data_IF_645993869664
#
_entry.id   IF_645993869664
#
_cell.length_a   1.000
_cell.length_b   1.000
_cell.length_c   1.000
_cell.angle_alpha   90.00
_cell.angle_beta   90.00
_cell.angle_gamma   90.00
#
_symmetry.space_group_name_H-M   'P 1'
#
loop_
_entity.id
_entity.type
_entity.pdbx_description
1 polymer ?
#
# COMPACT_ATOMS: atom_id res chain seq x y z
N UNK A 1 -57.55 -39.30 -23.91
CA UNK A 1 -56.22 -38.77 -22.38
C UNK A 1 -56.10 -37.68 -22.45
N UNK A 2 -56.47 -37.10 -21.17
CA UNK A 2 -56.74 -35.63 -20.90
C UNK A 2 -55.74 -34.64 -20.72
N UNK A 3 -56.12 -33.38 -20.97
CA UNK A 3 -55.71 -31.80 -21.43
C UNK A 3 -55.59 -31.43 -19.76
N UNK A 4 -54.73 -31.13 -18.70
CA UNK A 4 -54.30 -30.87 -18.18
C UNK A 4 -53.91 -29.32 -17.92
N UNK A 5 -55.14 -28.66 -17.86
CA UNK A 5 -55.03 -26.86 -18.03
C UNK A 5 -54.43 -26.78 -16.18
N UNK A 6 -53.57 -25.76 -15.51
CA UNK A 6 -52.97 -25.88 -14.67
C UNK A 6 -53.19 -24.52 -14.22
N UNK A 7 -53.92 -23.62 -13.96
CA UNK A 7 -54.36 -22.06 -13.04
C UNK A 7 -53.47 -21.85 -11.53
N UNK A 8 -52.39 -21.43 -11.87
CA UNK A 8 -51.26 -20.72 -10.78
C UNK A 8 -51.93 -19.29 -10.25
N UNK A 9 -52.90 -19.78 -8.95
CA UNK A 9 -53.77 -18.97 -8.34
C UNK A 9 -52.35 -18.38 -7.40
N UNK A 10 -52.27 -16.75 -8.14
CA UNK A 10 -51.20 -15.86 -7.35
C UNK A 10 -51.98 -15.69 -5.34
N UNK A 11 -51.44 -15.88 -4.60
CA UNK A 11 -51.72 -15.61 -3.04
C UNK A 11 -50.82 -14.01 -2.81
N UNK A 12 -51.46 -13.14 -2.16
CA UNK A 12 -50.60 -11.91 -1.71
C UNK A 12 -50.30 -11.95 -0.46
N UNK A 13 -49.09 -11.50 -0.38
CA UNK A 13 -48.31 -11.50 0.80
C UNK A 13 -48.41 -10.27 1.71
N UNK A 14 -48.36 -10.34 2.84
CA UNK A 14 -49.04 -9.34 4.25
C UNK A 14 -47.80 -8.44 4.10
N UNK A 15 -48.27 -7.27 4.09
CA UNK A 15 -47.20 -5.99 3.83
C UNK A 15 -47.51 -5.73 5.61
N UNK A 16 -46.36 -6.28 6.57
CA UNK A 16 -46.37 -5.21 7.64
C UNK A 16 -44.57 -4.89 8.16
N UNK A 17 -44.66 -3.31 7.50
CA UNK A 17 -43.08 -2.56 7.44
C UNK A 17 -43.55 -2.50 9.11
N UNK A 18 -43.31 -2.68 10.57
CA UNK A 18 -42.94 -1.92 11.52
C UNK A 18 -41.70 -0.85 11.58
N UNK A 19 -42.05 0.22 11.85
CA UNK A 19 -40.79 1.22 11.95
C UNK A 19 -40.77 1.47 13.21
N UNK A 20 -39.31 1.39 13.57
CA UNK A 20 -38.98 1.72 15.13
C UNK A 20 -39.04 2.84 15.39
N UNK A 21 -39.54 3.67 16.32
CA UNK A 21 -39.22 4.88 16.84
C UNK A 21 -38.24 5.09 17.77
N UNK A 22 -37.62 6.31 17.68
CA UNK A 22 -36.59 6.85 18.77
C UNK A 22 -36.98 7.30 20.19
N UNK A 23 -36.11 6.99 21.19
CA UNK A 23 -36.79 7.44 22.43
C UNK A 23 -36.61 8.60 22.48
N UNK A 24 -37.65 9.70 23.09
CA UNK A 24 -37.29 10.48 23.86
C UNK A 24 -36.04 11.15 24.61
N UNK A 25 -35.34 12.10 24.73
CA UNK A 25 -34.41 12.66 25.57
C UNK A 25 -35.32 13.56 26.67
N UNK A 26 -35.05 12.42 28.36
CA UNK A 26 -35.66 13.36 29.58
C UNK A 26 -34.21 14.07 29.98
N UNK A 27 -34.51 15.24 29.36
CA UNK A 27 -33.83 16.84 30.17
C UNK A 27 -33.76 16.76 31.60
N UNK A 28 -32.67 16.76 32.29
CA UNK A 28 -32.39 17.20 33.19
C UNK A 28 -31.38 18.35 33.29
N UNK A 29 -32.32 19.22 33.83
CA UNK A 29 -31.66 20.94 33.94
C UNK A 29 -30.83 21.05 35.33
N UNK A 30 -29.87 21.13 35.13
CA UNK A 30 -28.59 21.25 36.45
C UNK A 30 -28.31 22.87 36.09
N UNK A 31 -28.51 23.75 36.77
CA UNK A 31 -27.80 25.49 36.90
C UNK A 31 -26.83 25.29 37.71
N UNK A 32 -26.21 26.30 37.14
CA UNK A 32 -25.12 27.11 37.46
C UNK A 32 -24.36 27.30 38.73
N UNK A 33 -23.15 27.41 39.25
CA UNK A 33 -22.51 28.39 38.97
C UNK A 33 -20.78 28.77 38.81
N UNK A 34 -20.51 29.87 37.62
CA UNK A 34 -19.46 30.41 37.49
C UNK A 34 -18.17 30.55 38.59
N UNK A 35 -17.27 30.05 38.93
CA UNK A 35 -16.37 31.14 40.42
C UNK A 35 -15.43 31.42 38.60
N UNK A 36 -15.00 32.91 39.19
CA UNK A 36 -13.53 33.77 38.70
C UNK A 36 -12.32 33.49 39.09
N UNK A 37 -11.93 33.07 38.09
CA UNK A 37 -9.84 32.77 38.54
C UNK A 37 -9.13 33.35 37.41
N UNK A 38 -9.71 34.84 37.46
CA UNK A 38 -8.45 35.89 36.73
C UNK A 38 -6.75 35.91 38.03
N UNK A 39 -5.84 35.59 37.36
CA UNK A 39 -4.79 35.69 37.75
C UNK A 39 -3.61 36.84 36.90
N UNK A 40 -3.55 37.67 37.25
CA UNK A 40 -2.86 38.37 36.75
C UNK A 40 -1.34 38.60 37.16
N UNK A 41 -0.05 38.33 36.42
CA UNK A 41 1.44 39.22 36.27
C UNK A 41 2.23 38.78 37.23
N UNK A 42 3.46 39.15 37.14
CA UNK A 42 4.49 39.54 35.52
C UNK A 42 5.52 38.60 36.30
N UNK A 43 6.64 38.70 34.58
CA UNK A 43 7.88 38.46 34.18
C UNK A 43 8.78 39.51 34.85
N UNK A 44 9.98 39.44 35.85
CA UNK A 44 11.41 40.34 35.29
C UNK A 44 12.25 39.81 34.42
N UNK A 45 12.60 41.01 33.43
CA UNK A 45 13.64 41.60 32.45
C UNK A 45 15.17 41.82 32.96
N UNK A 46 16.04 41.32 32.82
CA UNK A 46 17.10 41.73 32.66
C UNK A 46 17.88 41.26 31.62
N UNK A 47 18.66 41.71 29.92
CA UNK A 47 19.13 43.13 29.75
C UNK A 47 20.52 41.87 29.64
N UNK A 48 21.97 42.66 28.59
CA UNK A 48 21.00 42.97 26.77
C UNK A 48 22.90 43.04 26.60
N UNK A 49 22.78 42.89 25.16
CA UNK A 49 23.83 43.20 24.42
C UNK A 49 24.11 42.46 22.90
N UNK A 50 23.41 42.83 22.14
CA UNK A 50 23.75 43.36 20.63
C UNK A 50 24.88 43.20 20.08
N UNK A 51 24.63 43.15 18.95
CA UNK A 51 25.19 43.29 17.60
C UNK A 51 26.42 43.82 17.18
N UNK A 52 27.61 43.22 17.30
CA UNK A 52 28.48 43.63 15.82
C UNK A 52 29.77 43.00 15.92
N UNK A 53 30.46 42.18 14.33
CA UNK A 53 30.31 42.83 13.40
C UNK A 53 30.48 41.99 12.17
N UNK A 54 29.87 42.14 11.16
CA UNK A 54 30.22 41.90 9.69
C UNK A 54 31.15 42.75 9.42
N UNK A 55 32.26 42.42 8.76
CA UNK A 55 33.19 42.94 7.92
C UNK A 55 34.75 43.16 8.13
N UNK A 56 35.64 41.76 8.17
CA UNK A 56 36.65 41.86 8.33
C UNK A 56 37.42 40.21 7.78
N UNK A 57 37.17 40.33 6.51
CA UNK A 57 37.84 38.77 5.99
C UNK A 57 37.62 39.07 4.19
N UNK A 58 38.20 40.14 3.59
CA UNK A 58 38.34 40.30 1.90
C UNK A 58 39.16 41.77 2.31
N UNK A 59 40.46 41.10 2.13
CA UNK A 59 41.52 41.55 1.99
C UNK A 59 42.63 41.21 2.03
N UNK A 60 43.09 40.11 1.44
CA UNK A 60 44.61 39.95 0.90
C UNK A 60 44.62 38.71 -0.10
N UNK A 61 45.06 39.63 -0.96
CA UNK A 61 45.68 39.03 -2.39
C UNK A 61 45.31 37.90 -2.79
N UNK A 62 44.76 37.86 -4.13
CA UNK A 62 45.55 38.25 -5.28
C UNK A 62 46.40 37.72 -5.91
N UNK A 63 45.95 36.69 -6.42
CA UNK A 63 46.76 36.11 -7.90
C UNK A 63 46.19 35.16 -9.01
N UNK A 64 46.19 36.32 -9.95
CA UNK A 64 45.50 35.94 -10.98
C UNK A 64 46.21 34.78 -11.63
N UNK A 65 45.71 33.79 -12.44
CA UNK A 65 45.75 32.98 -13.14
C UNK A 65 44.72 32.52 -13.96
N UNK A 66 44.14 32.75 -15.51
CA UNK A 66 43.17 32.32 -16.04
C UNK A 66 42.96 30.92 -16.67
N UNK A 67 42.32 30.10 -16.44
CA UNK A 67 41.88 29.28 -17.54
C UNK A 67 42.37 28.07 -17.92
N UNK A 68 42.46 26.79 -18.04
CA UNK A 68 42.23 25.81 -18.81
C UNK A 68 40.59 25.12 -18.32
N UNK A 69 39.57 25.47 -18.60
CA UNK A 69 38.53 24.31 -19.00
C UNK A 69 39.02 23.03 -19.44
N UNK A 70 39.17 22.19 -19.07
CA UNK A 70 39.10 20.55 -19.26
C UNK A 70 37.48 20.20 -19.56
N UNK A 71 36.60 20.41 -20.60
CA UNK A 71 35.63 19.92 -21.07
C UNK A 71 36.02 18.04 -20.93
N UNK A 72 35.57 17.60 -19.56
CA UNK A 72 35.97 16.29 -19.03
C UNK A 72 34.41 15.71 -19.43
N UNK A 73 34.09 15.27 -20.47
CA UNK A 73 32.58 14.70 -20.95
C UNK A 73 32.74 13.64 -19.98
N UNK A 74 32.07 13.73 -19.13
CA UNK A 74 31.47 12.45 -18.20
C UNK A 74 30.89 11.86 -18.99
N UNK A 75 30.96 10.74 -19.60
CA UNK A 75 30.30 9.71 -20.17
C UNK A 75 29.07 8.97 -18.74
N UNK A 76 28.46 9.54 -19.59
CA UNK A 76 26.81 8.82 -18.98
C UNK A 76 27.00 7.58 -18.90
N UNK A 77 27.76 6.68 -18.14
CA UNK A 77 28.30 5.43 -18.16
C UNK A 77 26.89 4.26 -17.71
N UNK A 78 26.02 4.24 -18.73
CA UNK A 78 24.35 3.50 -18.46
C UNK A 78 24.98 2.01 -18.48
N UNK A 79 24.98 2.10 -17.02
CA UNK A 79 25.04 0.44 -16.41
C UNK A 79 23.44 -0.15 -16.93
N UNK A 80 23.83 -0.86 -18.15
CA UNK A 80 23.25 -1.75 -18.53
C UNK A 80 23.27 -2.96 -17.59
N UNK A 81 22.19 -3.37 -16.80
CA UNK A 81 21.35 -4.45 -15.96
C UNK A 81 21.65 -5.10 -17.36
N UNK A 82 23.17 -6.01 -18.07
CA UNK A 82 22.97 -7.31 -18.18
C UNK A 82 21.94 -8.24 -17.51
N UNK A 83 21.03 -8.43 -18.08
CA UNK A 83 20.11 -9.60 -17.07
C UNK A 83 20.53 -10.92 -16.90
N UNK A 84 22.20 -11.39 -17.31
CA UNK A 84 22.87 -12.17 -16.76
C UNK A 84 22.86 -12.59 -15.21
N UNK A 85 22.23 -11.58 -13.93
CA UNK A 85 22.07 -12.02 -12.49
C UNK A 85 20.64 -13.14 -12.55
N UNK A 86 19.73 -12.87 -13.27
CA UNK A 86 17.99 -13.28 -13.75
C UNK A 86 18.41 -14.40 -14.76
N UNK A 87 19.22 -14.60 -15.20
CA UNK A 87 19.04 -16.26 -15.88
C UNK A 87 20.10 -17.16 -14.89
N UNK A 88 21.03 -16.87 -14.28
CA UNK A 88 21.68 -17.86 -12.77
C UNK A 88 20.42 -17.78 -11.96
N UNK A 89 19.49 -17.12 -11.67
CA UNK A 89 17.90 -17.24 -10.90
C UNK A 89 17.43 -18.13 -11.27
N UNK A 90 17.47 -18.80 -12.74
CA UNK A 90 16.51 -19.56 -13.50
C UNK A 90 16.68 -20.71 -12.87
N UNK A 91 18.21 -20.73 -13.20
CA UNK A 91 19.22 -22.26 -12.31
C UNK A 91 18.76 -22.62 -11.16
N UNK A 92 18.75 -21.74 -9.89
CA UNK A 92 18.17 -21.82 -9.02
C UNK A 92 17.29 -23.57 -8.52
N UNK A 93 17.64 -24.04 -7.92
CA UNK A 93 17.42 -25.10 -7.15
C UNK A 93 15.73 -24.83 -6.66
N UNK A 94 15.96 -23.82 -6.55
CA UNK A 94 14.46 -23.38 -6.00
C UNK A 94 12.57 -23.19 -7.32
N UNK A 95 13.38 -22.64 -8.14
CA UNK A 95 12.36 -22.65 -9.48
C UNK A 95 11.58 -24.37 -9.73
N UNK A 96 12.40 -25.21 -9.42
CA UNK A 96 11.95 -26.95 -9.36
C UNK A 96 10.40 -26.55 -8.44
N UNK A 97 11.53 -26.20 -6.69
CA UNK A 97 10.31 -26.79 -5.65
C UNK A 97 9.12 -25.68 -5.83
N UNK A 98 8.74 -24.84 -6.24
CA UNK A 98 8.15 -23.46 -6.56
C UNK A 98 7.44 -24.62 -7.16
N UNK A 99 7.72 -24.86 -8.62
CA UNK A 99 6.96 -25.72 -9.31
C UNK A 99 5.91 -26.34 -8.82
N UNK A 100 6.85 -27.69 -7.80
CA UNK A 100 6.30 -28.86 -7.03
C UNK A 100 5.07 -28.18 -6.40
N UNK A 101 5.30 -27.38 -5.48
CA UNK A 101 4.18 -26.93 -4.44
C UNK A 101 3.09 -25.88 -5.25
N UNK A 102 2.74 -25.60 -6.50
CA UNK A 102 2.14 -24.63 -7.04
C UNK A 102 1.46 -25.79 -8.07
N UNK A 103 1.93 -27.19 -8.36
CA UNK A 103 1.50 -28.34 -9.30
C UNK A 103 -0.21 -28.51 -8.93
N UNK A 104 -0.40 -28.99 -8.08
CA UNK A 104 -1.97 -29.14 -7.50
C UNK A 104 -2.86 -28.23 -7.92
N UNK A 105 -2.49 -26.90 -7.69
CA UNK A 105 -3.30 -25.61 -7.90
C UNK A 105 -3.59 -25.13 -9.35
N UNK A 106 -2.44 -25.76 -10.34
CA UNK A 106 -2.60 -26.04 -11.76
C UNK A 106 -3.35 -27.16 -12.48
N UNK A 107 -3.38 -27.87 -11.45
CA UNK A 107 -4.44 -29.21 -11.70
C UNK A 107 -5.57 -28.65 -11.51
N UNK A 108 -6.53 -27.81 -10.72
CA UNK A 108 -7.32 -27.51 -10.22
C UNK A 108 -7.93 -26.85 -11.23
N UNK A 109 -7.15 -25.80 -11.28
CA UNK A 109 -7.86 -24.67 -12.21
C UNK A 109 -7.84 -25.54 -13.74
N UNK A 110 -7.04 -25.99 -14.01
CA UNK A 110 -7.54 -26.98 -15.59
C UNK A 110 -9.16 -28.07 -15.48
N UNK A 111 -9.03 -28.69 -14.11
CA UNK A 111 -10.31 -29.75 -13.81
C UNK A 111 -11.41 -28.81 -14.31
N UNK A 112 -11.12 -27.17 -13.47
CA UNK A 112 -12.72 -26.36 -13.64
C UNK A 112 -13.13 -26.22 -15.05
N UNK A 113 -12.21 -26.12 -16.07
CA UNK A 113 -12.43 -25.76 -17.30
C UNK A 113 -12.54 -24.30 -17.92
N UNK A 114 -11.89 -23.31 -16.86
CA UNK A 114 -12.65 -21.98 -16.39
C UNK A 114 -12.02 -21.04 -18.61
N UNK A 115 -12.70 -20.36 -18.66
CA UNK A 115 -12.83 -19.57 -19.91
C UNK A 115 -11.39 -18.66 -19.80
N UNK A 116 -10.63 -19.09 -20.78
CA UNK A 116 -9.61 -18.27 -21.26
C UNK A 116 -9.62 -16.66 -20.69
N UNK A 117 -10.33 -16.07 -21.26
CA UNK A 117 -10.57 -14.21 -20.84
C UNK A 117 -10.73 -14.75 -19.33
N UNK A 118 -11.19 -15.50 -18.56
CA UNK A 118 -11.25 -15.40 -16.88
C UNK A 118 -9.99 -15.58 -16.53
N UNK A 119 -9.20 -16.74 -16.83
CA UNK A 119 -7.83 -17.18 -16.53
C UNK A 119 -7.13 -16.02 -16.83
N UNK A 120 -7.05 -15.32 -17.92
CA UNK A 120 -5.80 -14.25 -18.33
C UNK A 120 -6.35 -13.15 -17.32
N UNK A 121 -7.52 -12.52 -17.14
CA UNK A 121 -7.70 -10.85 -16.50
C UNK A 121 -8.31 -11.68 -15.31
N UNK A 122 -8.83 -12.61 -14.45
CA UNK A 122 -9.01 -12.77 -13.17
C UNK A 122 -8.17 -12.38 -12.27
N UNK A 123 -6.69 -12.77 -12.97
CA UNK A 123 -5.36 -12.08 -11.84
C UNK A 123 -5.58 -11.10 -11.65
N UNK A 124 -4.95 -9.84 -13.03
CA UNK A 124 -4.92 -8.28 -13.08
C UNK A 124 -6.34 -7.36 -12.03
N UNK A 125 -6.92 -8.00 -12.85
CA UNK A 125 -8.38 -7.74 -12.27
C UNK A 125 -8.72 -7.49 -10.99
N UNK A 126 -8.63 -8.65 -10.46
CA UNK A 126 -8.31 -9.29 -8.97
C UNK A 126 -7.56 -8.24 -7.71
N UNK A 127 -6.14 -8.43 -8.69
CA UNK A 127 -5.60 -7.94 -8.27
C UNK A 127 -5.37 -6.17 -7.93
N UNK A 128 -6.16 -5.98 -8.73
CA UNK A 128 -6.15 -4.27 -9.34
C UNK A 128 -7.76 -3.24 -8.30
N UNK A 129 -8.26 -4.27 -7.52
CA UNK A 129 -9.19 -3.80 -6.68
C UNK A 129 -8.53 -4.05 -5.20
N UNK A 130 -7.81 -5.29 -5.28
CA UNK A 130 -7.18 -4.91 -3.83
C UNK A 130 -6.20 -3.81 -3.83
N UNK A 131 -5.22 -3.84 -4.76
CA UNK A 131 -4.59 -2.66 -4.52
C UNK A 131 -4.88 -1.75 -4.80
N UNK A 132 -6.30 -1.21 -5.12
CA UNK A 132 -6.72 0.52 -5.35
C UNK A 132 -7.99 0.47 -4.28
N UNK A 133 -8.61 -0.40 -3.96
CA UNK A 133 -9.37 -0.01 -2.84
C UNK A 133 -8.77 -0.66 -1.17
N UNK A 134 -8.12 -1.73 -1.21
CA UNK A 134 -7.41 -1.97 0.14
C UNK A 134 -6.08 -1.36 0.61
N UNK A 135 -5.13 -1.45 -0.08
CA UNK A 135 -4.18 -0.75 -0.45
C UNK A 135 -4.10 0.52 -0.20
N UNK A 136 -4.66 1.28 -1.64
CA UNK A 136 -4.83 2.36 -1.63
C UNK A 136 -5.43 3.63 -0.20
N UNK A 137 -7.14 2.93 -0.02
CA UNK A 137 -7.72 3.87 1.10
C UNK A 137 -6.48 3.08 2.14
N UNK A 138 -6.30 2.08 2.45
CA UNK A 138 -5.82 2.04 3.85
C UNK A 138 -4.30 2.60 3.61
N UNK A 139 -3.88 2.79 3.00
CA UNK A 139 -2.56 3.78 2.77
C UNK A 139 -2.94 5.17 2.69
N UNK A 140 -3.79 6.00 2.58
CA UNK A 140 -4.94 6.67 3.05
C UNK A 140 -5.13 7.06 4.43
N UNK A 141 -5.63 5.92 4.89
CA UNK A 141 -5.72 6.00 6.78
C UNK A 141 -4.17 5.86 7.07
N UNK A 142 -3.78 5.30 6.54
CA UNK A 142 -2.78 5.74 7.11
C UNK A 142 -1.94 6.99 7.43
N UNK A 143 -1.94 7.87 6.29
CA UNK A 143 -1.58 9.18 6.52
C UNK A 143 -2.55 9.84 7.10
N UNK A 144 -4.04 9.23 7.31
CA UNK A 144 -4.78 10.24 8.40
C UNK A 144 -4.95 9.90 9.55
N UNK A 145 -4.09 8.95 9.95
CA UNK A 145 -3.35 8.53 11.14
C UNK A 145 -2.54 9.38 12.18
N UNK A 146 -1.53 9.99 10.62
CA UNK A 146 0.03 10.78 10.83
C UNK A 146 -0.75 11.72 11.01
N UNK A 147 -1.45 12.63 10.14
CA UNK A 147 -1.32 14.17 9.96
C UNK A 147 -3.36 14.58 10.80
N UNK A 148 -4.02 13.82 10.74
CA UNK A 148 -5.52 14.43 11.21
C UNK A 148 -5.30 14.77 12.58
N UNK A 149 -6.30 15.92 12.69
CA UNK A 149 -6.15 16.49 13.60
C UNK A 149 -7.61 15.84 14.74
N UNK A 150 -8.45 15.47 13.89
CA UNK A 150 -9.68 14.98 14.65
C UNK A 150 -9.19 13.82 15.34
N UNK A 151 -9.55 13.43 16.62
CA UNK A 151 -9.19 11.98 17.89
C UNK A 151 -10.62 10.95 17.01
N UNK A 152 -11.34 11.61 16.66
CA UNK A 152 -12.73 10.32 16.13
C UNK A 152 -12.17 9.91 14.96
N UNK A 153 -11.62 10.89 14.06
CA UNK A 153 -11.27 10.20 12.92
C UNK A 153 -9.62 9.04 12.97
N UNK A 154 -9.43 9.81 13.64
CA UNK A 154 -8.17 8.95 13.67
C UNK A 154 -7.72 7.87 14.41
N UNK A 155 -8.63 7.34 15.52
CA UNK A 155 -9.25 6.25 16.38
C UNK A 155 -9.78 5.68 15.22
N UNK A 156 -10.64 5.82 14.38
CA UNK A 156 -11.61 5.24 12.95
C UNK A 156 -10.33 4.51 12.38
N UNK A 157 -9.38 5.81 11.72
CA UNK A 157 -8.47 5.23 10.88
C UNK A 157 -7.54 4.06 11.63
N UNK A 158 -7.11 4.21 12.88
CA UNK A 158 -6.26 3.31 13.39
C UNK A 158 -6.99 2.10 13.47
N UNK A 159 -8.55 1.95 13.65
CA UNK A 159 -8.70 0.42 13.47
C UNK A 159 -8.77 -0.29 11.91
N UNK A 160 -9.44 0.81 11.34
CA UNK A 160 -9.45 0.15 9.84
C UNK A 160 -8.18 -0.27 8.92
N UNK A 161 -7.15 0.74 9.12
CA UNK A 161 -5.92 0.78 8.35
C UNK A 161 -5.49 -0.97 8.72
N UNK A 162 -4.69 -1.18 9.71
CA UNK A 162 -4.27 -2.80 9.76
C UNK A 162 -5.41 -3.70 9.15
N UNK A 163 -6.62 -3.66 8.89
CA UNK A 163 -7.39 -4.71 8.62
C UNK A 163 -7.55 -4.71 7.69
N UNK A 164 -7.22 -3.61 6.66
CA UNK A 164 -7.30 -3.24 5.10
C UNK A 164 -6.30 -3.79 4.88
N UNK A 165 -5.27 -3.04 5.22
CA UNK A 165 -3.61 -3.47 5.19
C UNK A 165 -3.05 -5.06 5.26
N UNK A 166 -3.49 -5.85 6.31
CA UNK A 166 -3.93 -7.11 6.18
C UNK A 166 -4.82 -7.79 5.45
N UNK A 167 -5.65 -7.50 5.13
CA UNK A 167 -6.51 -8.11 3.78
C UNK A 167 -5.63 -7.74 2.54
N UNK A 168 -4.85 -6.75 2.19
CA UNK A 168 -4.28 -6.80 1.16
C UNK A 168 -2.85 -7.61 1.16
N UNK A 169 -2.80 -7.93 2.17
CA UNK A 169 -1.41 -9.08 2.12
C UNK A 169 -1.78 -9.81 1.97
N UNK A 170 -2.96 -10.41 2.67
CA UNK A 170 -3.38 -11.83 2.44
C UNK A 170 -4.16 -12.18 0.88
N UNK A 171 -4.57 -11.37 0.43
CA UNK A 171 -5.46 -11.04 -1.07
C UNK A 171 -4.01 -11.28 -1.95
N UNK A 172 -3.14 -10.20 -1.47
CA UNK A 172 -1.63 -10.29 -2.57
C UNK A 172 -0.82 -11.80 -2.42
N UNK A 173 -0.70 -12.23 -1.42
CA UNK A 173 -0.57 -13.91 -1.18
C UNK A 173 -1.55 -14.69 -1.99
N UNK A 174 -2.48 -14.51 -1.58
CA UNK A 174 -3.18 -15.47 -2.97
C UNK A 174 -3.15 -15.27 -4.38
N UNK A 175 -3.05 -13.72 -5.05
CA UNK A 175 -2.60 -13.11 -5.92
C UNK A 175 -1.39 -14.20 -6.30
N UNK A 176 -0.37 -13.78 -5.98
CA UNK A 176 0.60 -14.42 -6.26
C UNK A 176 0.97 -15.77 -6.92
N UNK A 177 -0.13 -16.79 -5.95
CA UNK A 177 -0.21 -18.16 -6.26
C UNK A 177 -1.11 -17.95 -7.54
N UNK A 178 -2.24 -17.40 -8.06
CA UNK A 178 -2.98 -17.17 -9.41
C UNK A 178 -1.96 -16.59 -10.31
N UNK A 179 -1.01 -15.66 -9.81
CA UNK A 179 -0.06 -15.43 -10.93
C UNK A 179 1.18 -16.13 -11.58
N UNK A 180 1.95 -17.16 -10.31
CA UNK A 180 2.67 -18.04 -10.58
C UNK A 180 1.96 -19.08 -11.35
N UNK A 181 0.85 -19.81 -10.90
CA UNK A 181 -0.33 -20.69 -11.82
C UNK A 181 -0.11 -20.13 -13.46
N UNK A 182 -0.61 -18.78 -13.72
CA UNK A 182 -0.56 -18.43 -15.19
C UNK A 182 0.54 -18.36 -16.00
N UNK A 183 1.54 -18.27 -15.16
CA UNK A 183 3.14 -18.35 -16.12
C UNK A 183 3.36 -20.08 -15.85
N UNK A 184 3.10 -20.73 -15.19
CA UNK A 184 3.24 -22.01 -15.07
C UNK A 184 2.52 -22.62 -16.39
N UNK A 185 1.16 -22.48 -16.94
CA UNK A 185 0.45 -22.86 -17.95
C UNK A 185 0.32 -22.29 -18.60
N UNK A 186 1.34 -21.52 -18.87
CA UNK A 186 1.88 -20.62 -20.19
C UNK A 186 3.73 -21.22 -20.10
N UNK A 187 4.55 -21.66 -19.55
CA UNK A 187 5.87 -22.32 -20.02
C UNK A 187 6.41 -21.44 -19.91
N UNK A 188 6.65 -20.08 -19.39
CA UNK A 188 7.29 -18.64 -19.09
C UNK A 188 8.26 -19.28 -17.77
N UNK A 189 9.46 -19.22 -17.47
CA UNK A 189 10.08 -19.12 -16.51
C UNK A 189 9.62 -17.87 -15.35
N UNK A 190 9.77 -18.09 -14.15
CA UNK A 190 8.74 -17.31 -13.66
C UNK A 190 10.28 -15.91 -13.09
N UNK A 191 11.29 -16.35 -12.85
CA UNK A 191 12.48 -15.24 -12.51
C UNK A 191 13.03 -14.38 -13.53
N UNK A 192 12.57 -14.17 -15.09
CA UNK A 192 12.49 -13.62 -16.03
C UNK A 192 12.21 -12.74 -16.33
N UNK A 193 10.16 -12.83 -15.56
CA UNK A 193 9.38 -11.72 -15.69
C UNK A 193 9.62 -10.58 -14.57
N UNK A 194 10.03 -9.15 -14.87
CA UNK A 194 9.93 -8.20 -13.97
C UNK A 194 8.58 -8.06 -13.12
N UNK A 195 7.39 -8.53 -13.72
CA UNK A 195 6.22 -8.20 -12.78
C UNK A 195 6.41 -9.70 -11.91
N UNK A 196 6.87 -10.84 -11.95
CA UNK A 196 6.84 -11.98 -10.80
C UNK A 196 7.73 -11.40 -10.10
N UNK A 197 9.59 -11.33 -10.78
CA UNK A 197 10.31 -10.48 -9.25
C UNK A 197 9.31 -9.27 -8.60
N UNK A 198 8.97 -8.79 -9.06
CA UNK A 198 8.68 -7.47 -8.55
C UNK A 198 7.21 -7.57 -7.57
N UNK A 199 6.44 -8.77 -8.17
CA UNK A 199 5.78 -9.01 -7.34
C UNK A 199 6.43 -9.81 -5.61
N UNK A 200 7.39 -10.80 -5.92
CA UNK A 200 8.18 -11.03 -4.86
C UNK A 200 8.91 -10.73 -3.85
N UNK A 201 9.37 -9.18 -4.19
CA UNK A 201 10.05 -8.33 -3.52
C UNK A 201 8.80 -7.38 -2.68
N UNK A 202 7.88 -6.80 -3.62
CA UNK A 202 6.83 -6.39 -3.05
C UNK A 202 5.83 -7.20 -1.82
N UNK A 203 5.65 -8.15 -2.14
CA UNK A 203 5.41 -9.24 -0.82
C UNK A 203 5.79 -9.60 0.13
N UNK A 204 7.48 -9.89 0.12
CA UNK A 204 8.70 -9.61 1.13
C UNK A 204 8.72 -8.40 2.16
N UNK A 205 8.34 -7.32 1.32
CA UNK A 205 8.54 -5.88 1.88
C UNK A 205 7.41 -5.48 2.62
N UNK A 206 6.14 -5.89 2.32
CA UNK A 206 5.51 -6.07 2.89
C UNK A 206 5.13 -6.89 4.26
N UNK A 207 5.63 -8.15 4.06
CA UNK A 207 5.81 -8.92 5.44
C UNK A 207 6.39 -7.88 6.50
N UNK A 208 7.86 -7.78 5.93
CA UNK A 208 8.75 -6.44 6.72
C UNK A 208 7.68 -5.54 7.24
N UNK A 209 6.95 -4.60 6.37
CA UNK A 209 5.99 -3.48 6.86
C UNK A 209 4.64 -3.99 7.42
N UNK A 210 4.39 -5.55 8.21
CA UNK A 210 3.07 -6.20 8.77
C UNK A 210 4.01 -6.45 9.96
N UNK A 211 5.37 -6.50 10.13
CA UNK A 211 6.03 -6.12 11.69
C UNK A 211 6.59 -5.64 12.34
N UNK A 212 6.84 -4.19 11.19
CA UNK A 212 7.25 -2.99 12.03
C UNK A 212 6.57 -2.26 13.36
N UNK A 213 5.17 -2.37 13.01
CA UNK A 213 4.55 -1.53 14.57
C UNK A 213 4.68 -2.41 15.64
N UNK A 214 4.94 -3.62 15.87
CA UNK A 214 5.64 -4.19 17.38
C UNK A 214 6.44 -3.67 17.73
N UNK A 215 7.78 -3.08 17.14
CA UNK A 215 8.80 -2.19 17.68
C UNK A 215 8.28 -0.56 17.65
N UNK A 216 7.55 0.14 17.59
CA UNK A 216 6.42 1.11 17.65
C UNK A 216 6.91 1.46 19.55
N UNK A 217 6.55 1.21 20.19
CA UNK A 217 6.69 1.18 21.59
C UNK A 217 8.20 2.17 22.35
N UNK A 218 9.45 0.66 21.91
CA UNK A 218 10.80 0.90 21.86
C UNK A 218 11.20 2.00 21.47
N UNK A 219 10.75 1.90 20.30
CA UNK A 219 11.55 3.27 19.10
C UNK A 219 10.78 3.79 18.22
N UNK A 220 10.39 5.13 18.85
CA UNK A 220 8.98 6.07 18.22
C UNK A 220 9.34 6.19 16.98
N UNK A 221 10.79 6.32 16.45
CA UNK A 221 11.18 6.97 15.31
C UNK A 221 10.53 4.98 14.02
N UNK A 222 10.49 4.58 14.44
CA UNK A 222 10.34 3.37 13.54
C UNK A 222 8.98 3.63 13.23
N UNK A 223 7.82 4.70 13.39
CA UNK A 223 6.97 5.23 12.96
C UNK A 223 7.10 5.71 11.29
N UNK A 224 7.88 6.31 11.83
CA UNK A 224 8.50 7.27 10.39
C UNK A 224 9.21 6.40 9.43
N UNK A 225 9.67 5.23 9.57
CA UNK A 225 10.24 3.94 8.59
C UNK A 225 9.42 3.32 8.51
N UNK A 226 8.25 3.04 9.26
CA UNK A 226 6.90 2.53 8.42
C UNK A 226 6.27 3.44 7.78
N UNK A 227 6.00 4.51 7.77
CA UNK A 227 5.17 5.25 6.66
C UNK A 227 6.24 5.67 5.21
N UNK A 228 7.15 5.76 5.22
CA UNK A 228 7.91 5.97 4.40
C UNK A 228 8.31 4.47 3.67
N UNK A 229 8.41 3.42 4.11
CA UNK A 229 8.72 2.02 3.84
C UNK A 229 7.26 1.63 3.08
N UNK A 230 6.10 2.01 4.04
CA UNK A 230 4.83 1.85 3.57
C UNK A 230 4.34 2.43 2.10
N UNK A 231 4.89 3.93 2.15
CA UNK A 231 5.11 4.52 1.15
C UNK A 231 5.57 3.96 -0.44
N UNK A 232 6.75 3.87 0.21
CA UNK A 232 7.43 3.42 -1.10
C UNK A 232 7.18 1.40 -1.33
N UNK A 233 6.63 0.72 -0.73
CA UNK A 233 5.86 -0.18 -0.89
C UNK A 233 4.74 -0.41 -2.13
N UNK A 234 3.49 1.05 -1.37
CA UNK A 234 2.79 1.15 -2.44
C UNK A 234 3.41 1.88 -3.98
N UNK A 235 4.18 2.75 -4.08
CA UNK A 235 4.93 3.02 -5.25
C UNK A 235 5.17 1.58 -5.93
N UNK A 236 5.76 0.68 -5.68
CA UNK A 236 6.32 -0.31 -6.29
C UNK A 236 5.33 -1.56 -6.32
N UNK A 237 4.44 -1.40 -5.75
CA UNK A 237 2.86 -1.90 -6.45
C UNK A 237 2.21 -1.32 -7.54
N UNK A 238 2.51 -0.04 -7.55
CA UNK A 238 1.54 0.81 -8.91
C UNK A 238 2.84 0.62 -9.78
N UNK A 239 3.97 0.04 -9.66
CA UNK A 239 5.09 -0.47 -10.93
C UNK A 239 4.43 -1.73 -11.09
N UNK A 240 4.18 -2.61 -10.43
CA UNK A 240 4.22 -3.69 -10.42
C UNK A 240 2.55 -4.17 -10.91
N UNK A 241 1.77 -3.70 -10.85
CA UNK A 241 0.34 -3.40 -12.14
C UNK A 241 0.29 -2.98 -13.52
N UNK A 242 1.45 -2.28 -13.30
CA UNK A 242 1.84 -1.37 -14.94
C UNK A 242 2.75 -2.58 -15.78
N UNK A 243 3.63 -3.49 -14.91
CA UNK A 243 4.30 -4.08 -15.25
C UNK A 243 3.18 -5.04 -15.44
N UNK A 244 2.24 -5.81 -15.11
CA UNK A 244 1.50 -6.46 -15.33
C UNK A 244 0.42 -6.27 -15.87
N UNK A 245 -0.37 -5.32 -16.14
CA UNK A 245 -1.04 -4.69 -17.80
C UNK A 245 -0.12 -4.98 -18.91
N UNK A 246 1.20 -4.32 -18.72
CA UNK A 246 1.88 -4.66 -19.68
C UNK A 246 2.35 -5.93 -20.27
N UNK A 247 2.45 -7.17 -19.63
CA UNK A 247 2.52 -8.20 -19.70
C UNK A 247 0.97 -8.94 -20.17
N UNK A 248 -0.18 -8.62 -19.63
CA UNK A 248 -1.26 -9.53 -20.29
C UNK A 248 -1.77 -8.54 -21.46
N UNK A 249 -1.37 -7.33 -22.08
CA UNK A 249 -1.49 -6.83 -23.30
C UNK A 249 -0.32 -7.57 -24.93
N UNK A 250 0.27 -8.19 -24.01
CA UNK A 250 1.61 -8.97 -24.92
C UNK A 250 1.46 -10.18 -25.26
N UNK A 251 -0.16 -10.56 -25.13
CA UNK A 251 -0.53 -11.66 -25.57
C UNK A 251 -1.06 -12.07 -26.48
#
# INVERSE_FOLDING_TARGET
METLTAIATLRPLPTKFKRPTPPHPSGTLITTPSLLGRSTRPLPLIVAASSATRKEKWRNLGAVEEEEEKEERGETLLYSVAPYPLLLAALLPGAGIVRSIFDPFVELVKTWNLPDWLVHWGHPGNMAVVLFAMGGYGTYLGFRIRLSKDADEKAKAKDLHPKLLGGMFFFFALGATGGITALLTSNKPIFESPHAVSGFIGLSLLTVQSILPVLFEENPGMRTVHGLLGSSIMTLFLIHAALGLQLGLSF
#
